data_IF_592218092848
#
_entry.id   IF_592218092848
#
_cell.length_a   1.000
_cell.length_b   1.000
_cell.length_c   1.000
_cell.angle_alpha   90.00
_cell.angle_beta   90.00
_cell.angle_gamma   90.00
#
_symmetry.space_group_name_H-M   'P 1'
#
loop_
_entity.id
_entity.type
_entity.pdbx_description
1 polymer ?
#
# COMPACT_ATOMS: atom_id res chain seq x y z
N UNK A 1 -11.95 -17.77 -6.50
CA UNK A 1 -12.75 -17.21 -7.21
C UNK A 1 -12.49 -15.75 -7.20
N UNK A 2 -13.08 -15.34 -8.11
CA UNK A 2 -13.14 -13.93 -8.64
C UNK A 2 -14.28 -13.07 -7.30
N UNK A 3 -13.58 -12.23 -7.39
CA UNK A 3 -14.50 -10.73 -6.48
C UNK A 3 -15.61 -10.45 -6.53
N UNK A 4 -16.16 -10.98 -5.55
CA UNK A 4 -18.23 -10.68 -6.12
C UNK A 4 -18.17 -9.09 -6.73
N UNK A 5 -18.53 -9.52 -8.33
CA UNK A 5 -19.10 -7.75 -8.98
C UNK A 5 -20.04 -6.79 -8.73
N UNK A 6 -20.82 -7.61 -7.72
CA UNK A 6 -22.28 -7.06 -6.86
C UNK A 6 -21.79 -6.28 -5.41
N UNK A 7 -20.39 -6.30 -5.25
CA UNK A 7 -19.87 -4.94 -3.99
C UNK A 7 -18.78 -4.11 -4.89
N UNK A 8 -18.46 -4.07 -6.24
CA UNK A 8 -18.56 -2.87 -7.16
C UNK A 8 -19.50 -2.07 -7.47
N UNK A 9 -19.13 -0.40 -7.35
CA UNK A 9 -19.81 0.02 -7.58
C UNK A 9 -20.26 0.30 -9.44
N UNK A 10 -21.81 0.48 -9.76
CA UNK A 10 -22.08 0.01 -10.83
C UNK A 10 -20.75 0.64 -12.38
N UNK A 11 -19.97 1.81 -11.65
CA UNK A 11 -19.16 2.63 -12.70
C UNK A 11 -17.43 1.99 -12.43
N UNK A 12 -17.32 1.02 -11.59
CA UNK A 12 -16.29 0.81 -11.09
C UNK A 12 -15.37 -0.72 -11.56
N UNK A 13 -14.28 -0.17 -12.47
CA UNK A 13 -13.63 -1.73 -12.90
C UNK A 13 -12.61 -2.17 -12.34
N UNK A 14 -12.48 -3.54 -12.36
CA UNK A 14 -11.74 -4.07 -12.04
C UNK A 14 -10.39 -4.67 -12.19
N UNK A 15 -9.60 -3.93 -11.67
CA UNK A 15 -8.21 -4.18 -12.55
C UNK A 15 -7.60 -5.49 -12.12
N UNK A 16 -7.29 -5.41 -10.80
CA UNK A 16 -6.81 -6.98 -10.49
C UNK A 16 -7.40 -6.99 -9.07
N UNK A 17 -7.48 -8.35 -9.12
CA UNK A 17 -7.80 -9.32 -7.93
C UNK A 17 -6.66 -10.56 -7.45
N UNK A 18 -6.13 -10.33 -6.36
CA UNK A 18 -4.40 -11.00 -6.28
C UNK A 18 -5.27 -11.63 -4.48
N UNK A 19 -5.21 -13.22 -4.34
CA UNK A 19 -4.96 -13.55 -3.35
C UNK A 19 -3.54 -13.73 -2.64
N UNK A 20 -3.58 -14.47 -1.52
CA UNK A 20 -2.19 -14.02 -0.94
C UNK A 20 -1.21 -15.83 -1.60
N UNK A 21 0.47 -15.14 -1.68
CA UNK A 21 0.83 -16.31 -2.09
C UNK A 21 1.06 -17.31 -1.34
N UNK A 22 1.59 -18.56 -1.66
CA UNK A 22 1.49 -19.63 -1.01
C UNK A 22 2.21 -19.79 0.41
N UNK A 23 3.67 -18.68 0.28
CA UNK A 23 4.48 -18.87 1.67
C UNK A 23 3.76 -18.42 2.44
N UNK A 24 2.62 -17.90 2.56
CA UNK A 24 1.55 -17.44 4.02
C UNK A 24 1.34 -18.99 4.80
N UNK A 25 1.89 -19.94 3.79
CA UNK A 25 1.72 -21.29 4.97
C UNK A 25 3.49 -21.57 5.42
N UNK A 26 4.17 -20.58 5.05
CA UNK A 26 5.65 -21.10 5.55
C UNK A 26 5.93 -21.69 7.17
N UNK A 27 5.12 -20.76 7.84
CA UNK A 27 5.23 -21.10 9.36
C UNK A 27 4.60 -22.28 9.44
N UNK A 28 3.63 -22.82 8.66
CA UNK A 28 2.50 -24.31 8.49
C UNK A 28 3.73 -25.35 8.83
N UNK A 29 4.50 -24.98 7.09
CA UNK A 29 5.17 -25.95 6.60
C UNK A 29 6.32 -26.25 7.83
N UNK A 30 7.11 -24.90 8.49
CA UNK A 30 8.43 -25.61 8.89
C UNK A 30 7.25 -26.41 10.32
N UNK A 31 6.46 -25.94 10.86
CA UNK A 31 6.02 -26.36 11.89
C UNK A 31 5.80 -28.27 11.61
N UNK A 32 5.02 -28.41 10.88
CA UNK A 32 5.06 -29.62 10.06
C UNK A 32 5.80 -30.81 10.45
N UNK A 33 6.90 -29.97 9.67
CA UNK A 33 8.53 -31.04 9.14
C UNK A 33 8.79 -31.69 11.13
N UNK A 34 9.11 -30.84 12.08
CA UNK A 34 9.12 -31.28 13.46
C UNK A 34 8.22 -32.17 14.12
N UNK A 35 6.91 -31.69 13.50
CA UNK A 35 5.53 -33.02 13.86
C UNK A 35 6.00 -34.26 12.91
N UNK A 36 6.40 -34.23 11.81
CA UNK A 36 6.79 -35.31 10.55
C UNK A 36 8.09 -36.47 11.42
N UNK A 37 9.16 -35.74 11.84
CA UNK A 37 10.67 -36.30 12.68
C UNK A 37 9.76 -36.64 13.85
N UNK A 38 9.41 -36.06 14.82
CA UNK A 38 8.49 -36.47 15.79
C UNK A 38 8.12 -37.97 16.06
N UNK A 39 7.12 -38.37 14.82
CA UNK A 39 5.90 -40.00 14.20
C UNK A 39 7.31 -40.50 14.15
N UNK A 40 8.32 -39.97 13.65
CA UNK A 40 9.22 -41.06 12.55
C UNK A 40 10.18 -41.82 13.54
N UNK A 41 10.73 -41.14 14.48
CA UNK A 41 11.15 -41.24 15.92
C UNK A 41 10.22 -42.36 16.63
N UNK A 42 9.21 -41.66 17.16
CA UNK A 42 8.21 -42.63 17.87
C UNK A 42 8.38 -43.79 17.16
N UNK A 43 7.68 -43.79 15.80
CA UNK A 43 7.67 -45.39 15.22
C UNK A 43 8.79 -46.31 15.25
N UNK A 44 9.97 -45.44 15.07
CA UNK A 44 11.39 -46.58 15.49
C UNK A 44 11.52 -46.57 16.60
N UNK A 45 11.94 -45.72 17.65
CA UNK A 45 12.50 -45.84 18.92
C UNK A 45 11.70 -46.52 20.20
N UNK A 46 10.37 -46.87 19.97
CA UNK A 46 9.64 -46.93 21.31
C UNK A 46 8.47 -48.33 21.04
N UNK A 47 8.69 -48.77 22.18
CA UNK A 47 8.20 -50.34 21.98
C UNK A 47 7.08 -50.48 23.31
N UNK A 48 6.24 -51.51 23.01
CA UNK A 48 5.04 -51.85 24.09
C UNK A 48 4.42 -50.30 24.58
N UNK A 49 4.02 -50.23 25.92
CA UNK A 49 3.07 -49.32 26.36
C UNK A 49 3.04 -47.68 26.40
N UNK A 50 4.84 -47.27 26.49
CA UNK A 50 4.83 -46.27 26.43
C UNK A 50 4.95 -45.57 24.64
N UNK A 51 4.92 -46.48 23.42
CA UNK A 51 4.41 -46.59 22.52
C UNK A 51 3.01 -46.18 21.94
N UNK A 52 2.07 -46.93 23.19
CA UNK A 52 0.76 -46.66 22.71
C UNK A 52 0.36 -45.19 23.76
N UNK A 53 0.74 -45.26 24.40
CA UNK A 53 0.65 -43.55 25.23
C UNK A 53 0.93 -42.77 24.66
N UNK A 54 2.23 -42.46 23.77
CA UNK A 54 2.86 -41.27 22.88
C UNK A 54 2.15 -41.20 21.57
N UNK A 55 1.38 -42.69 20.99
CA UNK A 55 0.84 -42.28 19.60
C UNK A 55 -0.81 -41.62 20.25
N UNK A 56 -1.04 -41.90 21.68
CA UNK A 56 -2.67 -41.29 21.81
C UNK A 56 -2.22 -39.71 22.03
N UNK A 57 -1.02 -39.09 22.23
CA UNK A 57 -0.68 -37.75 22.59
C UNK A 57 -0.22 -37.11 21.30
N UNK A 58 0.24 -37.87 20.47
CA UNK A 58 0.70 -37.77 19.37
C UNK A 58 -0.44 -37.50 18.15
N UNK A 59 -1.42 -38.21 18.32
CA UNK A 59 -2.74 -38.02 17.77
C UNK A 59 -3.56 -36.67 17.85
N UNK A 60 -3.39 -36.65 19.62
CA UNK A 60 -4.26 -35.32 19.62
C UNK A 60 -3.47 -33.94 18.95
N UNK A 61 -2.15 -34.02 19.26
CA UNK A 61 -1.43 -33.28 18.38
C UNK A 61 -1.62 -32.60 17.01
N UNK A 62 -1.58 -33.92 16.28
CA UNK A 62 -1.88 -33.99 14.98
C UNK A 62 -3.58 -33.15 15.04
N UNK A 63 -4.29 -33.61 15.81
CA UNK A 63 -5.67 -33.21 15.64
C UNK A 63 -5.88 -31.34 15.58
N UNK A 64 -4.85 -31.30 16.48
CA UNK A 64 -4.93 -29.74 16.99
C UNK A 64 -4.17 -28.88 15.65
N UNK A 65 -3.24 -29.54 15.32
CA UNK A 65 -2.50 -29.35 14.40
C UNK A 65 -3.14 -28.89 12.78
N UNK A 66 -4.01 -30.36 12.65
CA UNK A 66 -4.60 -30.25 11.23
C UNK A 66 -5.80 -29.14 11.35
N UNK A 67 -6.70 -28.86 12.87
CA UNK A 67 -7.50 -27.54 12.76
C UNK A 67 -6.94 -26.52 12.67
N UNK A 68 -5.76 -26.16 13.49
CA UNK A 68 -4.94 -25.23 12.97
C UNK A 68 -4.61 -24.66 11.29
N UNK A 69 -4.56 -25.90 10.96
CA UNK A 69 -4.15 -25.98 9.44
C UNK A 69 -5.41 -25.34 8.24
N UNK A 70 -6.09 -25.67 8.99
CA UNK A 70 -7.27 -25.53 8.43
C UNK A 70 -8.16 -24.26 8.49
N UNK A 71 -7.82 -23.48 9.81
CA UNK A 71 -8.14 -21.99 9.97
C UNK A 71 -7.47 -21.48 9.31
N UNK A 72 -6.09 -21.74 9.07
CA UNK A 72 -4.91 -21.01 8.35
C UNK A 72 -5.71 -21.07 6.49
N UNK A 73 -5.95 -21.93 6.24
CA UNK A 73 -6.49 -22.36 4.90
C UNK A 73 -7.58 -21.70 4.23
N UNK A 74 -8.75 -21.14 5.23
CA UNK A 74 -9.81 -20.62 4.92
C UNK A 74 -9.35 -19.25 5.69
N UNK A 75 -8.72 -18.42 6.20
CA UNK A 75 -7.76 -17.41 6.26
C UNK A 75 -7.27 -17.17 5.15
N UNK A 76 -6.31 -17.97 3.85
CA UNK A 76 -5.62 -17.30 3.00
C UNK A 76 -7.05 -17.49 1.89
N UNK A 77 -8.26 -18.92 2.11
CA UNK A 77 -9.08 -18.88 0.74
C UNK A 77 -10.08 -17.35 0.73
N UNK A 78 -10.18 -16.73 1.84
CA UNK A 78 -11.10 -15.41 2.22
C UNK A 78 -10.20 -14.20 2.39
N UNK A 79 -8.75 -14.37 1.99
CA UNK A 79 -8.16 -13.06 1.93
C UNK A 79 -7.78 -12.54 0.42
N UNK A 80 -8.49 -11.75 0.28
CA UNK A 80 -8.38 -11.10 -1.49
C UNK A 80 -7.89 -9.33 -1.31
N UNK A 81 -7.06 -9.16 -2.16
CA UNK A 81 -6.43 -7.68 -2.63
C UNK A 81 -7.05 -7.56 -3.74
N UNK A 82 -7.76 -6.25 -3.65
CA UNK A 82 -8.74 -5.88 -5.07
C UNK A 82 -8.06 -4.34 -5.42
N UNK A 83 -7.59 -4.59 -6.68
CA UNK A 83 -7.12 -3.06 -7.09
C UNK A 83 -8.27 -2.75 -8.12
N UNK A 84 -9.21 -1.26 -8.18
CA UNK A 84 -10.45 -1.35 -8.81
C UNK A 84 -10.02 0.18 -9.68
N UNK A 85 -10.60 0.99 -10.26
CA UNK A 85 -10.35 2.56 -11.00
C UNK A 85 -10.59 3.65 -9.82
N UNK A 86 -11.14 2.78 -8.49
CA UNK A 86 -11.51 4.13 -7.69
C UNK A 86 -10.52 4.03 -6.15
N UNK A 87 -10.39 2.54 -6.16
CA UNK A 87 -10.11 2.09 -4.55
C UNK A 87 -8.86 1.27 -4.56
N UNK A 88 -8.62 0.65 -3.52
CA UNK A 88 -7.70 -0.39 -3.14
C UNK A 88 -8.77 -1.15 -1.89
N UNK A 89 -8.88 -2.08 -2.30
CA UNK A 89 -9.67 -3.07 -1.24
C UNK A 89 -8.98 -4.57 -0.68
N UNK A 90 -9.26 -3.88 0.48
CA UNK A 90 -8.36 -5.47 1.03
C UNK A 90 -9.51 -6.07 2.33
N UNK A 91 -9.57 -7.36 2.22
CA UNK A 91 -10.62 -8.24 3.01
C UNK A 91 -10.15 -9.08 3.55
N UNK A 92 -10.25 -9.50 4.88
CA UNK A 92 -9.83 -10.62 5.18
C UNK A 92 -10.61 -11.55 6.28
N UNK A 93 -10.39 -12.49 6.64
CA UNK A 93 -11.10 -12.89 7.90
C UNK A 93 -12.24 -14.07 6.72
N UNK A 94 -12.65 -15.16 7.92
CA UNK A 94 -13.86 -16.02 7.51
C UNK A 94 -14.69 -15.51 8.88
N UNK A 95 -14.36 -15.99 9.78
CA UNK A 95 -15.56 -15.58 11.25
C UNK A 95 -15.34 -14.44 11.75
N UNK A 96 -14.36 -13.40 11.92
CA UNK A 96 -14.31 -12.14 12.04
C UNK A 96 -14.27 -11.46 10.41
N UNK A 97 -14.96 -10.50 9.81
CA UNK A 97 -14.74 -9.75 8.54
C UNK A 97 -13.82 -8.96 8.74
N UNK A 98 -12.54 -8.05 8.52
CA UNK A 98 -11.88 -7.33 8.06
C UNK A 98 -11.81 -6.82 6.81
N UNK A 99 -12.16 -5.82 6.73
CA UNK A 99 -11.85 -4.89 5.03
C UNK A 99 -11.04 -3.28 5.40
N UNK A 100 -10.33 -2.91 4.41
CA UNK A 100 -9.51 -1.82 4.60
C UNK A 100 -10.10 -1.16 2.60
N UNK A 101 -10.44 -0.13 2.78
CA UNK A 101 -10.89 0.55 1.68
C UNK A 101 -10.04 1.94 1.54
N UNK A 102 -9.26 1.84 0.74
CA UNK A 102 -8.28 3.16 0.35
C UNK A 102 -8.77 3.54 -0.65
N UNK A 103 -9.32 4.95 -0.92
CA UNK A 103 -9.48 5.20 -2.32
C UNK A 103 -8.39 5.67 -2.94
N UNK A 104 -8.21 5.57 -4.26
CA UNK A 104 -6.89 6.06 -5.10
C UNK A 104 -6.41 7.54 -4.33
N UNK A 105 -7.43 8.11 -4.71
CA UNK A 105 -7.29 10.11 -4.19
C UNK A 105 -6.73 10.21 -2.70
N UNK A 106 -6.53 8.91 -1.87
CA UNK A 106 -6.27 8.97 -0.40
C UNK A 106 -4.66 8.92 -0.23
N UNK A 107 -4.15 7.52 -1.56
CA UNK A 107 -2.98 7.11 -1.92
C UNK A 107 -1.48 8.18 -1.75
N UNK A 108 -1.26 8.26 -0.52
CA UNK A 108 0.38 9.16 -0.53
C UNK A 108 1.59 8.63 -0.74
N UNK A 109 1.90 7.33 -0.28
CA UNK A 109 3.27 6.66 -0.71
C UNK A 109 2.79 5.43 -0.99
N UNK A 110 3.51 4.46 -1.49
CA UNK A 110 3.47 2.90 -1.23
C UNK A 110 4.98 2.41 -1.42
N UNK A 111 5.06 1.65 -0.42
CA UNK A 111 6.39 0.78 0.10
C UNK A 111 5.89 -0.11 0.09
N UNK A 112 7.50 -1.44 -0.69
CA UNK A 112 7.33 -1.93 -0.76
C UNK A 112 8.55 -3.23 0.01
N UNK A 113 8.45 -4.42 0.57
CA UNK A 113 9.41 -4.96 0.85
C UNK A 113 9.65 -6.42 0.93
N UNK A 114 10.76 -6.93 0.37
CA UNK A 114 11.32 -8.64 0.30
C UNK A 114 12.11 -8.72 0.37
N UNK A 115 12.20 -9.47 1.77
CA UNK A 115 13.16 -10.72 2.23
C UNK A 115 14.05 -11.75 0.69
N UNK A 116 15.52 -11.82 1.38
CA UNK A 116 15.93 -12.20 0.17
C UNK A 116 15.21 -14.21 -0.17
N UNK A 117 14.64 -14.53 0.38
CA UNK A 117 14.39 -15.54 0.21
C UNK A 117 12.29 -15.39 -0.55
N UNK A 118 11.86 -14.44 -0.13
CA UNK A 118 10.62 -14.05 -0.60
C UNK A 118 10.62 -13.52 -1.84
N UNK A 119 11.44 -12.49 -2.51
CA UNK A 119 12.02 -12.35 -3.86
C UNK A 119 12.38 -13.62 -4.47
N UNK A 120 13.02 -14.62 -4.37
CA UNK A 120 12.79 -15.95 -5.15
C UNK A 120 11.97 -16.61 -5.32
N UNK A 121 10.53 -16.49 -4.37
CA UNK A 121 9.35 -16.99 -4.59
C UNK A 121 8.39 -16.50 -4.97
N UNK A 122 8.79 -14.89 -5.65
CA UNK A 122 7.87 -13.69 -6.12
C UNK A 122 7.03 -13.54 -4.93
N UNK A 123 6.72 -13.61 -3.45
CA UNK A 123 6.21 -13.07 -2.54
C UNK A 123 7.33 -11.56 -1.86
N UNK A 124 6.15 -11.14 -1.14
CA UNK A 124 6.80 -9.58 -0.44
C UNK A 124 5.30 -8.71 0.57
N UNK A 125 5.54 -8.01 1.25
CA UNK A 125 4.66 -6.98 1.67
C UNK A 125 4.87 -5.81 0.88
N UNK A 126 3.72 -5.37 1.07
CA UNK A 126 3.11 -4.25 0.83
C UNK A 126 2.31 -2.98 1.42
N UNK A 127 3.14 -2.21 1.42
CA UNK A 127 3.10 -1.09 2.70
C UNK A 127 2.28 0.45 1.95
N UNK A 128 0.57 0.45 1.89
CA UNK A 128 0.25 1.69 1.47
C UNK A 128 -0.18 2.62 2.45
N UNK A 129 0.38 3.87 2.54
CA UNK A 129 0.21 5.05 3.22
C UNK A 129 -1.08 5.89 3.17
N UNK A 130 -1.68 6.30 3.89
CA UNK A 130 -3.02 7.05 3.15
C UNK A 130 -3.20 7.85 4.28
N UNK A 131 -3.77 9.31 4.12
CA UNK A 131 -4.19 10.60 4.24
C UNK A 131 -5.67 10.23 5.49
N UNK A 132 -5.38 8.69 5.62
CA UNK A 132 -6.65 8.41 6.50
C UNK A 132 -6.43 8.44 8.10
N UNK A 133 -6.99 7.57 8.75
CA UNK A 133 -7.04 7.59 10.32
C UNK A 133 -6.24 6.60 10.71
N UNK A 134 -5.68 5.82 9.72
CA UNK A 134 -5.01 4.36 10.01
C UNK A 134 -3.86 4.18 9.08
N UNK A 135 -3.49 5.91 8.65
CA UNK A 135 -2.04 6.35 8.09
C UNK A 135 -1.00 4.70 7.42
N UNK A 136 -0.76 4.30 7.80
CA UNK A 136 -0.45 2.86 6.95
C UNK A 136 -0.75 1.78 6.86
N UNK A 137 -1.44 1.20 5.87
CA UNK A 137 -1.50 -0.75 5.89
C UNK A 137 -0.64 -1.42 4.99
N UNK A 138 -0.90 -2.56 5.63
CA UNK A 138 0.61 -3.30 5.27
C UNK A 138 -0.46 -4.16 4.97
N UNK A 139 0.39 -4.99 3.68
CA UNK A 139 -0.42 -5.87 3.02
C UNK A 139 0.73 -6.90 3.05
N UNK A 140 0.48 -8.55 3.48
CA UNK A 140 1.70 -9.30 3.42
C UNK A 140 1.45 -10.49 2.91
N UNK A 141 2.17 -10.98 2.24
CA UNK A 141 2.65 -11.73 1.25
C UNK A 141 1.41 -11.90 0.15
N UNK A 142 2.05 -10.36 -0.21
CA UNK A 142 1.71 -10.06 -2.01
C UNK A 142 2.76 -10.67 -3.27
N UNK A 143 2.17 -11.08 -4.08
CA UNK A 143 2.23 -11.52 -5.06
C UNK A 143 2.67 -10.94 -5.90
N UNK A 144 4.26 -10.59 -6.73
CA UNK A 144 4.89 -9.60 -7.13
C UNK A 144 4.72 -8.75 -6.39
N UNK A 145 5.29 -7.63 -5.98
CA UNK A 145 4.80 -6.56 -5.10
C UNK A 145 4.97 -5.75 -5.94
N UNK A 146 6.30 -5.38 -6.89
CA UNK A 146 7.07 -4.25 -7.38
C UNK A 146 5.95 -4.23 -8.44
N UNK A 147 5.40 -5.23 -8.91
CA UNK A 147 4.36 -5.23 -9.85
C UNK A 147 2.89 -4.41 -9.67
N UNK A 148 2.80 -5.14 -8.57
CA UNK A 148 1.24 -4.51 -7.65
C UNK A 148 1.39 -2.76 -7.72
N UNK A 149 2.84 -2.38 -7.28
CA UNK A 149 2.57 -1.21 -6.65
C UNK A 149 2.80 -0.34 -7.87
N UNK A 150 3.61 -0.74 -9.36
CA UNK A 150 3.34 0.21 -10.55
C UNK A 150 2.21 0.36 -11.16
N UNK A 151 1.19 -0.68 -11.29
CA UNK A 151 0.03 -1.04 -11.54
C UNK A 151 -0.76 0.40 -10.75
N UNK A 152 -0.34 0.14 -8.63
CA UNK A 152 -1.38 1.37 -8.10
C UNK A 152 -1.10 2.13 -8.54
N UNK A 153 0.16 2.36 -8.65
CA UNK A 153 0.62 4.05 -9.45
C UNK A 153 -0.10 4.36 -10.69
N UNK A 154 0.15 3.53 -11.48
CA UNK A 154 -0.78 3.55 -13.26
C UNK A 154 -1.72 4.41 -12.69
N UNK A 155 -2.91 3.46 -12.21
CA UNK A 155 -4.01 3.61 -11.48
C UNK A 155 -4.58 5.36 -11.12
N UNK A 156 -3.89 5.57 -10.11
CA UNK A 156 -3.28 6.77 -9.01
C UNK A 156 -3.66 7.96 -10.27
N UNK A 157 -2.20 7.58 -11.18
CA UNK A 157 -1.96 9.00 -12.54
C UNK A 157 -3.45 8.85 -13.11
N UNK A 158 -4.10 7.64 -13.28
CA UNK A 158 -4.98 7.67 -14.16
C UNK A 158 -6.38 8.30 -14.18
N UNK A 159 -6.37 8.08 -12.44
CA UNK A 159 -7.41 9.02 -11.67
C UNK A 159 -7.47 10.09 -11.36
N UNK A 160 -6.56 10.53 -11.29
CA UNK A 160 -6.33 12.23 -11.30
C UNK A 160 -5.79 12.86 -12.49
N UNK A 161 -5.49 12.66 -13.70
CA UNK A 161 -5.90 13.11 -15.23
C UNK A 161 -7.49 12.97 -15.14
N UNK A 162 -8.31 11.75 -14.85
CA UNK A 162 -9.61 11.93 -15.29
C UNK A 162 -10.34 13.03 -14.09
N UNK A 163 -9.63 13.17 -13.24
CA UNK A 163 -10.58 14.36 -11.85
C UNK A 163 -10.10 15.41 -12.36
N UNK A 164 -8.86 15.62 -13.23
CA UNK A 164 -8.24 17.04 -13.65
C UNK A 164 -9.34 17.03 -14.91
N UNK A 165 -9.69 16.38 -15.70
CA UNK A 165 -10.69 16.83 -17.07
C UNK A 165 -11.95 17.28 -16.36
N UNK A 166 -12.51 16.55 -15.49
CA UNK A 166 -13.77 16.61 -14.90
C UNK A 166 -13.61 18.44 -14.40
N UNK A 167 -12.63 18.52 -13.92
CA UNK A 167 -12.60 19.86 -12.78
C UNK A 167 -12.37 21.16 -14.15
N UNK A 168 -12.02 21.06 -15.44
CA UNK A 168 -12.21 22.17 -16.49
C UNK A 168 -13.09 21.94 -16.98
N UNK A 169 -14.36 21.20 -17.00
CA UNK A 169 -15.85 21.31 -17.84
C UNK A 169 -15.81 21.15 -19.23
N UNK A 170 -17.29 20.70 -19.60
CA UNK A 170 -17.14 20.89 -21.29
C UNK A 170 -16.95 21.98 -21.75
N UNK A 171 -16.86 23.37 -20.80
CA UNK A 171 -16.93 24.62 -21.80
C UNK A 171 -15.36 25.20 -21.95
N UNK A 172 -14.10 24.92 -21.07
CA UNK A 172 -12.64 25.10 -21.34
C UNK A 172 -12.18 24.53 -22.72
N UNK A 173 -12.56 24.06 -23.59
CA UNK A 173 -11.96 22.99 -24.79
C UNK A 173 -11.54 23.90 -25.82
N UNK A 174 -12.18 25.37 -26.40
CA UNK A 174 -12.04 26.09 -27.51
C UNK A 174 -11.04 27.42 -27.16
N UNK A 175 -10.03 27.14 -26.37
CA UNK A 175 -9.24 28.71 -26.53
C UNK A 175 -8.01 28.08 -27.58
N UNK A 176 -7.81 28.64 -29.14
CA UNK A 176 -7.10 27.98 -29.79
C UNK A 176 -5.64 28.03 -29.03
N UNK A 177 -4.99 26.89 -29.44
CA UNK A 177 -3.45 26.87 -28.73
C UNK A 177 -2.92 27.65 -29.81
N UNK A 178 -2.52 28.64 -29.83
CA UNK A 178 -1.26 29.50 -30.16
C UNK A 178 -0.29 28.52 -29.77
N UNK A 179 0.52 27.73 -30.59
CA UNK A 179 1.51 26.93 -29.81
C UNK A 179 2.83 27.59 -29.86
N UNK A 180 2.73 27.87 -28.49
CA UNK A 180 3.88 28.90 -27.65
C UNK A 180 5.03 27.49 -27.56
N UNK A 181 6.45 27.66 -27.92
CA UNK A 181 7.04 26.60 -27.44
C UNK A 181 7.09 26.25 -25.94
N UNK A 182 7.00 25.07 -25.12
CA UNK A 182 7.01 25.13 -23.55
C UNK A 182 8.56 25.63 -23.10
N UNK A 183 8.02 26.18 -21.91
CA UNK A 183 9.44 26.75 -21.15
C UNK A 183 9.86 25.17 -20.51
N UNK A 184 11.03 25.30 -21.07
CA UNK A 184 11.83 24.04 -20.07
C UNK A 184 11.68 23.70 -18.80
N UNK A 185 11.71 22.82 -17.76
CA UNK A 185 11.47 22.73 -15.98
C UNK A 185 12.76 23.74 -16.11
N UNK A 186 13.07 24.62 -15.36
CA UNK A 186 13.83 25.46 -14.95
C UNK A 186 13.82 25.01 -13.24
N UNK A 187 14.44 24.63 -12.41
CA UNK A 187 14.22 24.53 -10.98
C UNK A 187 14.44 25.46 -10.68
N UNK A 188 12.91 25.45 -9.45
CA UNK A 188 12.08 26.28 -8.26
C UNK A 188 12.98 27.87 -8.76
N UNK A 189 12.23 28.87 -9.71
CA UNK A 189 12.88 29.83 -9.61
C UNK A 189 12.94 30.88 -7.97
N UNK A 190 14.22 30.45 -7.40
CA UNK A 190 14.70 31.72 -6.50
C UNK A 190 14.36 33.23 -7.08
N UNK A 191 12.91 33.54 -6.09
CA UNK A 191 12.24 34.66 -6.58
C UNK A 191 13.59 35.80 -6.00
N UNK A 192 14.06 36.55 -7.36
CA UNK A 192 15.29 37.80 -7.08
C UNK A 192 14.93 38.54 -6.11
N UNK A 193 16.21 38.97 -5.54
CA UNK A 193 16.40 39.85 -4.18
C UNK A 193 15.98 40.83 -4.55
N UNK A 194 15.94 41.85 -5.46
CA UNK A 194 15.05 42.92 -6.03
C UNK A 194 13.59 42.49 -5.67
N UNK A 195 12.90 41.33 -6.50
CA UNK A 195 11.68 41.03 -6.83
C UNK A 195 11.00 40.94 -4.56
N UNK A 196 12.00 40.44 -4.20
CA UNK A 196 11.32 39.89 -2.67
C UNK A 196 11.34 41.32 -2.22
N UNK A 197 12.37 42.42 -2.17
CA UNK A 197 12.57 43.47 -1.59
C UNK A 197 11.26 44.59 -1.56
N UNK A 198 10.36 44.33 -3.37
CA UNK A 198 9.60 44.79 -3.98
C UNK A 198 8.38 44.19 -3.39
N UNK A 199 8.50 43.22 -2.74
CA UNK A 199 6.80 42.25 -1.91
C UNK A 199 6.87 42.97 -0.71
N UNK A 200 7.92 43.34 -0.10
CA UNK A 200 8.38 43.86 1.29
C UNK A 200 7.79 44.79 1.29
N UNK A 201 8.14 45.51 0.71
CA UNK A 201 7.64 47.27 0.32
C UNK A 201 6.13 47.45 0.37
N UNK A 202 5.66 46.21 -0.82
CA UNK A 202 3.99 46.05 -0.78
C UNK A 202 3.13 45.69 0.60
N UNK A 203 4.23 44.60 1.19
CA UNK A 203 3.52 44.52 2.57
C UNK A 203 3.33 45.48 3.56
N UNK A 204 4.68 46.33 3.75
CA UNK A 204 4.42 47.62 4.53
C UNK A 204 3.57 48.48 4.27
N UNK A 205 3.16 48.88 3.22
CA UNK A 205 2.35 49.82 2.49
C UNK A 205 0.90 49.41 3.14
N UNK A 206 0.71 48.13 3.33
CA UNK A 206 -0.26 47.61 2.99
C UNK A 206 -1.05 47.58 4.52
N UNK A 207 0.18 47.71 5.56
CA UNK A 207 0.01 47.83 7.02
C UNK A 207 0.16 46.54 7.65
N UNK A 208 0.86 45.13 6.67
CA UNK A 208 1.10 44.09 7.29
C UNK A 208 2.48 44.13 8.03
N UNK A 209 3.47 44.97 7.75
CA UNK A 209 4.62 44.65 8.17
C UNK A 209 5.15 46.17 9.14
N UNK A 210 5.56 46.43 10.19
CA UNK A 210 5.98 47.34 10.68
C UNK A 210 7.13 47.95 10.42
N UNK A 211 7.59 49.14 10.37
CA UNK A 211 8.91 49.77 9.71
C UNK A 211 9.85 49.16 10.14
N UNK A 212 9.80 48.58 11.42
CA UNK A 212 11.09 48.33 11.93
C UNK A 212 11.14 46.84 11.70
N UNK A 213 10.47 45.93 10.73
CA UNK A 213 10.41 44.45 10.72
C UNK A 213 10.81 44.68 9.42
N UNK A 214 10.24 46.06 8.72
CA UNK A 214 10.67 46.11 7.01
C UNK A 214 12.25 45.84 6.93
N UNK A 215 12.91 46.87 7.95
CA UNK A 215 14.19 47.73 7.92
C UNK A 215 15.21 46.29 8.35
N UNK A 216 14.84 45.30 9.22
CA UNK A 216 15.35 44.00 9.67
C UNK A 216 15.27 42.81 8.60
N UNK A 217 14.51 42.88 7.84
CA UNK A 217 14.55 41.92 6.41
C UNK A 217 15.16 42.47 5.52
N UNK A 218 15.09 44.19 5.14
CA UNK A 218 15.84 44.47 4.01
C UNK A 218 17.47 44.62 3.94
N UNK A 219 17.70 44.61 5.54
CA UNK A 219 19.35 44.51 5.33
C UNK A 219 19.46 42.60 5.58
N UNK A 220 18.59 42.16 6.01
CA UNK A 220 19.02 40.55 5.50
C UNK A 220 18.94 39.99 4.20
N UNK A 221 18.06 40.81 3.64
CA UNK A 221 18.19 40.37 2.23
C UNK A 221 19.35 40.86 1.52
N UNK A 222 20.14 42.17 1.74
CA UNK A 222 21.02 42.28 1.29
C UNK A 222 22.34 42.19 1.97
N UNK A 223 22.54 41.86 2.65
CA UNK A 223 23.95 40.56 3.15
C UNK A 223 23.83 39.37 2.26
N UNK A 224 22.42 38.70 1.88
CA UNK A 224 23.19 37.42 1.08
C UNK A 224 23.34 37.91 -0.83
N UNK A 225 23.60 39.21 -0.76
CA UNK A 225 23.83 39.51 -2.09
C UNK A 225 25.54 39.95 -1.99
#
# INVERSE_FOLDING_TARGET
MAYPKRLLQDDEELSLDLQPHWWFFAKQIGAAIPLLIGLVLMLGGLHGDVRRGGLLIWSVLMVVFAVWLVVKYLDWRFTHFVLTSERVIFRTGVLAKRGVEIPLGRINNINFSQKVWERMIGAGDLEIESAGRDGQSLFSNVRHPDGVQQEIYRMVEGFERTRASWAQGPGAGAAPQSATPAPSVAPATTVSIPEQLEQLARLRDQGVLTAAEFDAKKAELLRRM
#
